data_IF_266826637908
#
_entry.id   IF_266826637908
#
_cell.length_a   1.000
_cell.length_b   1.000
_cell.length_c   1.000
_cell.angle_alpha   90.00
_cell.angle_beta   90.00
_cell.angle_gamma   90.00
#
_symmetry.space_group_name_H-M   'P 1'
#
loop_
_entity.id
_entity.type
_entity.pdbx_description
1 polymer ?
#
# COMPACT_ATOMS: atom_id res chain seq x y z
N UNK A 1 8.23 -28.17 -36.22
CA UNK A 1 8.39 -28.42 -34.72
C UNK A 1 9.72 -28.76 -34.07
N UNK A 2 10.32 -27.95 -33.28
CA UNK A 2 11.57 -27.89 -32.73
C UNK A 2 11.39 -27.65 -31.38
N UNK A 3 11.88 -28.98 -30.64
CA UNK A 3 11.85 -28.62 -29.42
C UNK A 3 13.33 -28.20 -28.08
N UNK A 4 13.43 -27.28 -28.36
CA UNK A 4 14.64 -27.26 -27.83
C UNK A 4 14.08 -27.07 -26.34
N UNK A 5 15.01 -28.05 -25.74
CA UNK A 5 14.89 -28.29 -23.87
C UNK A 5 15.46 -27.10 -23.67
N UNK A 6 14.76 -26.77 -22.58
CA UNK A 6 15.64 -25.59 -21.68
C UNK A 6 16.84 -26.18 -21.18
N UNK A 7 18.02 -25.59 -21.19
CA UNK A 7 19.17 -25.79 -20.56
C UNK A 7 19.00 -25.60 -18.80
N UNK A 8 19.33 -26.36 -17.83
CA UNK A 8 18.72 -26.68 -16.42
C UNK A 8 20.26 -25.32 -15.74
N UNK A 9 19.76 -24.85 -14.86
CA UNK A 9 20.66 -23.53 -14.56
C UNK A 9 21.41 -24.49 -13.33
N UNK A 10 23.02 -23.87 -13.68
CA UNK A 10 23.81 -24.58 -12.87
C UNK A 10 24.43 -23.86 -11.63
N UNK A 11 24.49 -24.01 -10.55
CA UNK A 11 24.82 -23.46 -9.69
C UNK A 11 26.10 -24.09 -8.79
N UNK A 12 27.50 -23.70 -9.07
CA UNK A 12 28.58 -23.95 -8.39
C UNK A 12 29.51 -23.51 -9.26
N UNK A 13 30.81 -22.70 -8.71
CA UNK A 13 31.55 -22.45 -7.65
C UNK A 13 31.90 -20.96 -7.20
N UNK A 14 31.25 -20.32 -6.23
CA UNK A 14 31.86 -19.09 -5.81
C UNK A 14 33.40 -19.83 -5.82
N UNK A 15 34.78 -18.65 -6.10
CA UNK A 15 36.03 -18.72 -5.45
C UNK A 15 36.12 -17.98 -4.37
N UNK A 16 36.11 -18.46 -3.18
CA UNK A 16 36.48 -18.59 -1.80
C UNK A 16 37.59 -17.36 -2.18
N UNK A 17 37.00 -16.08 -0.77
CA UNK A 17 38.68 -15.58 -0.34
C UNK A 17 39.75 -16.27 0.37
N UNK A 18 40.63 -15.64 -0.01
CA UNK A 18 41.73 -16.31 0.88
C UNK A 18 42.30 -15.54 2.13
N UNK A 19 43.11 -16.08 2.75
CA UNK A 19 43.10 -16.10 4.82
C UNK A 19 43.68 -14.52 5.22
N UNK A 20 42.77 -13.94 6.11
CA UNK A 20 43.35 -12.79 7.11
C UNK A 20 44.90 -12.91 7.43
N UNK A 21 46.16 -12.11 7.98
CA UNK A 21 46.54 -12.04 9.02
C UNK A 21 46.22 -11.26 9.71
N UNK A 22 45.48 -10.90 10.87
CA UNK A 22 45.16 -10.39 11.82
C UNK A 22 45.06 -10.29 13.18
N UNK A 23 45.14 -11.58 13.86
CA UNK A 23 44.95 -12.26 15.03
C UNK A 23 44.74 -10.83 16.27
N UNK A 24 43.36 -10.92 16.56
CA UNK A 24 43.77 -10.37 17.80
C UNK A 24 41.82 -10.34 18.29
N UNK A 25 41.86 -11.33 19.72
CA UNK A 25 40.47 -11.97 20.25
C UNK A 25 39.80 -10.37 20.93
N UNK A 26 38.25 -10.28 20.60
CA UNK A 26 37.31 -9.79 20.95
C UNK A 26 37.18 -10.66 22.74
N UNK A 27 37.45 -9.24 23.82
CA UNK A 27 37.12 -9.32 25.01
C UNK A 27 36.13 -7.87 25.11
N UNK A 28 35.10 -8.12 25.91
CA UNK A 28 34.24 -7.07 26.42
C UNK A 28 35.27 -6.20 27.54
N UNK A 29 35.74 -4.88 27.86
CA UNK A 29 35.87 -4.20 28.25
C UNK A 29 35.08 -4.08 29.28
N UNK A 30 35.37 -4.27 30.41
CA UNK A 30 34.78 -4.36 31.91
C UNK A 30 35.05 -2.57 32.70
N UNK A 31 34.20 -1.70 32.50
CA UNK A 31 33.95 -0.79 32.99
C UNK A 31 34.54 -0.64 34.52
N UNK A 32 36.23 -0.56 34.50
CA UNK A 32 36.74 -0.48 35.94
C UNK A 32 36.81 0.81 36.84
N UNK A 33 36.09 0.93 37.96
CA UNK A 33 36.38 1.99 38.99
C UNK A 33 37.17 1.63 39.99
N UNK A 34 38.07 1.70 39.84
CA UNK A 34 39.24 1.61 40.77
C UNK A 34 39.34 3.33 41.89
N UNK A 35 39.42 2.91 42.94
CA UNK A 35 39.16 3.63 44.20
C UNK A 35 40.39 4.90 44.26
N UNK A 36 40.50 6.19 44.20
CA UNK A 36 41.48 6.24 45.38
C UNK A 36 42.90 7.25 45.23
N UNK A 37 42.91 8.15 46.09
CA UNK A 37 44.17 8.84 46.59
C UNK A 37 45.36 9.50 45.44
N UNK A 38 45.74 11.03 45.55
CA UNK A 38 45.47 11.69 46.55
C UNK A 38 46.03 13.03 45.95
N UNK A 39 45.35 14.41 46.40
CA UNK A 39 46.01 15.41 46.83
C UNK A 39 45.07 16.29 47.39
N UNK A 40 44.36 16.81 48.63
CA UNK A 40 44.22 17.55 49.26
C UNK A 40 44.05 18.84 49.09
N UNK A 41 42.77 19.69 49.21
CA UNK A 41 42.74 20.57 49.99
C UNK A 41 41.60 21.15 50.25
N UNK A 42 41.31 21.02 51.65
CA UNK A 42 39.95 22.10 52.43
C UNK A 42 39.16 21.61 52.64
N UNK A 43 38.62 20.75 53.62
CA UNK A 43 36.83 20.77 54.26
C UNK A 43 37.03 22.04 55.24
N UNK A 44 35.44 22.91 54.73
CA UNK A 44 34.96 23.46 55.97
C UNK A 44 33.62 22.45 56.41
N UNK A 45 33.80 21.77 57.82
CA UNK A 45 32.71 21.37 58.70
C UNK A 45 31.43 22.30 59.36
N UNK A 46 30.52 22.50 58.63
CA UNK A 46 29.02 23.07 59.05
C UNK A 46 28.16 22.05 58.94
N UNK A 47 27.39 21.35 59.93
CA UNK A 47 26.21 20.69 60.17
C UNK A 47 25.19 21.24 59.41
N UNK A 48 24.52 19.76 58.76
CA UNK A 48 23.66 20.33 58.44
C UNK A 48 22.30 20.88 58.97
N UNK A 49 21.92 21.97 58.73
CA UNK A 49 20.62 23.21 59.36
C UNK A 49 19.83 22.57 58.52
N UNK A 50 18.65 21.82 59.06
CA UNK A 50 17.24 21.66 58.61
C UNK A 50 16.30 22.55 58.45
N UNK A 51 16.42 22.69 57.11
CA UNK A 51 15.30 24.24 55.62
C UNK A 51 14.15 23.38 55.96
N UNK A 52 13.21 24.34 57.20
CA UNK A 52 11.76 24.75 57.35
C UNK A 52 11.14 25.24 56.35
N UNK A 53 10.19 24.52 55.95
CA UNK A 53 9.29 24.71 54.93
C UNK A 53 7.69 25.94 55.76
N UNK A 54 8.04 26.80 56.11
CA UNK A 54 7.21 27.65 56.60
C UNK A 54 7.62 29.20 56.03
N UNK A 55 7.99 29.55 55.50
CA UNK A 55 8.06 30.87 54.92
C UNK A 55 7.62 30.74 53.14
N UNK A 56 5.95 31.31 53.53
CA UNK A 56 5.30 31.04 51.97
C UNK A 56 5.42 32.61 51.48
N UNK A 57 5.70 33.39 50.73
CA UNK A 57 5.36 34.79 50.50
C UNK A 57 4.29 34.53 49.64
N UNK A 58 3.47 35.76 49.57
CA UNK A 58 1.91 35.93 49.09
C UNK A 58 2.10 35.82 47.85
N UNK A 59 1.43 34.97 47.07
CA UNK A 59 1.23 34.99 45.75
C UNK A 59 0.62 36.15 45.18
N UNK A 60 0.75 36.59 44.33
CA UNK A 60 -0.14 37.81 43.17
C UNK A 60 -0.61 36.80 42.61
N UNK A 61 -1.79 37.36 42.42
CA UNK A 61 -2.84 36.56 41.38
C UNK A 61 -2.36 36.75 40.03
N UNK A 62 -2.74 35.25 39.19
CA UNK A 62 -2.95 34.91 38.01
C UNK A 62 -2.55 36.76 36.91
N UNK A 63 -1.46 36.27 36.01
CA UNK A 63 -1.58 36.81 35.03
C UNK A 63 -0.65 35.93 33.87
N UNK A 64 -1.40 35.10 33.04
CA UNK A 64 -0.78 35.00 31.68
C UNK A 64 -0.15 34.07 32.10
N UNK A 65 -0.82 32.85 31.59
CA UNK A 65 0.23 31.70 31.28
C UNK A 65 0.49 32.08 29.48
N UNK A 66 1.62 32.72 29.58
CA UNK A 66 2.68 33.15 28.31
C UNK A 66 2.83 31.48 27.67
N UNK A 67 1.93 30.69 26.70
CA UNK A 67 2.15 29.76 26.19
C UNK A 67 3.87 30.18 25.51
N UNK A 68 4.71 29.04 25.88
CA UNK A 68 6.24 29.49 25.44
C UNK A 68 5.74 29.13 24.03
N UNK A 69 5.95 30.10 23.42
CA UNK A 69 5.32 30.39 21.50
C UNK A 69 6.40 28.75 20.76
N UNK A 70 5.49 28.08 20.49
CA UNK A 70 6.20 26.67 20.21
C UNK A 70 6.75 27.51 18.56
N UNK A 71 8.79 27.22 18.59
CA UNK A 71 9.23 27.49 17.78
C UNK A 71 8.45 28.02 15.78
N UNK A 72 8.08 28.84 16.01
CA UNK A 72 7.33 29.54 14.72
C UNK A 72 8.12 29.20 13.61
N UNK A 73 7.80 27.47 12.48
CA UNK A 73 8.42 27.58 11.54
C UNK A 73 8.91 28.28 10.91
N UNK A 74 10.39 28.72 10.50
CA UNK A 74 10.63 29.56 9.49
C UNK A 74 10.26 29.92 8.29
N UNK A 75 8.91 29.15 7.77
CA UNK A 75 8.67 28.80 6.19
C UNK A 75 7.85 29.30 6.25
N UNK A 76 6.68 30.25 7.06
CA UNK A 76 5.33 29.98 7.25
C UNK A 76 4.80 31.56 6.18
N UNK A 77 6.53 32.01 5.50
CA UNK A 77 5.74 32.48 4.34
C UNK A 77 5.01 31.94 3.17
N UNK A 78 4.12 32.64 2.55
CA UNK A 78 3.79 32.28 1.33
C UNK A 78 4.58 31.66 0.01
N UNK A 79 5.87 32.61 0.14
CA UNK A 79 6.42 32.36 -0.98
C UNK A 79 8.32 32.33 -0.28
N UNK A 80 8.55 31.36 0.31
CA UNK A 80 9.90 30.85 0.55
C UNK A 80 10.86 30.50 -0.54
N UNK A 81 11.71 30.82 -0.68
CA UNK A 81 12.64 30.76 -2.08
C UNK A 81 12.85 29.46 -2.40
N UNK A 82 13.27 28.46 -1.25
CA UNK A 82 13.61 27.10 -1.43
C UNK A 82 12.42 26.15 -1.98
N UNK A 83 11.16 26.78 -1.83
CA UNK A 83 9.72 26.43 -1.89
C UNK A 83 9.72 27.12 -3.69
N UNK A 84 10.03 28.19 -3.51
CA UNK A 84 9.96 28.44 -5.39
C UNK A 84 10.67 27.85 -6.28
N UNK A 85 12.16 27.26 -5.70
CA UNK A 85 13.17 26.76 -6.36
C UNK A 85 12.52 25.03 -6.90
N UNK A 86 12.13 24.65 -5.60
CA UNK A 86 11.23 23.16 -5.58
C UNK A 86 10.47 23.27 -6.36
N UNK A 87 9.21 24.20 -6.93
CA UNK A 87 8.15 24.38 -7.59
C UNK A 87 8.96 24.46 -8.76
N UNK A 88 9.96 25.57 -9.22
CA UNK A 88 10.27 25.95 -10.65
C UNK A 88 10.74 24.38 -11.40
N UNK A 89 11.87 23.38 -10.15
CA UNK A 89 12.41 22.11 -10.56
C UNK A 89 11.52 21.26 -10.93
N UNK A 90 10.11 20.51 -9.86
CA UNK A 90 9.43 20.44 -10.57
C UNK A 90 8.37 20.35 -11.88
N UNK A 91 8.22 21.74 -11.96
CA UNK A 91 7.56 22.22 -13.39
C UNK A 91 8.67 21.85 -14.63
N UNK A 92 9.34 21.76 -14.29
CA UNK A 92 10.09 21.04 -14.97
C UNK A 92 10.44 19.62 -15.64
N UNK A 93 10.58 19.27 -14.35
CA UNK A 93 11.44 17.54 -14.45
C UNK A 93 10.37 16.97 -14.50
N UNK A 94 8.90 17.29 -13.64
CA UNK A 94 7.58 16.60 -13.87
C UNK A 94 6.70 17.53 -14.45
N UNK A 95 6.61 18.08 -15.73
CA UNK A 95 5.49 18.38 -15.88
C UNK A 95 4.24 18.07 -16.21
N UNK A 96 3.71 16.81 -16.30
CA UNK A 96 2.58 16.07 -16.28
C UNK A 96 1.87 16.31 -14.76
N UNK A 97 2.80 15.97 -13.75
CA UNK A 97 2.15 15.99 -12.42
C UNK A 97 1.93 17.63 -12.29
N UNK A 98 2.78 17.89 -12.48
CA UNK A 98 2.56 19.74 -11.83
C UNK A 98 1.18 20.14 -12.53
N UNK A 99 1.25 20.13 -13.98
CA UNK A 99 -0.07 20.44 -14.36
C UNK A 99 -1.36 20.37 -13.43
N UNK A 100 -1.33 19.09 -13.02
CA UNK A 100 -2.76 18.60 -12.10
C UNK A 100 -2.88 19.12 -10.64
N UNK A 101 -1.45 19.20 -10.34
CA UNK A 101 -1.35 19.16 -8.55
C UNK A 101 -0.49 19.78 -7.81
N UNK A 102 -0.05 21.44 -9.03
CA UNK A 102 0.69 22.69 -8.67
C UNK A 102 0.61 22.55 -6.77
N UNK A 103 -0.87 23.26 -6.46
CA UNK A 103 -0.94 23.42 -5.05
C UNK A 103 -0.76 21.97 -3.59
N UNK A 104 -0.80 20.83 -4.66
CA UNK A 104 -0.62 20.04 -3.42
C UNK A 104 0.97 19.71 -3.61
N UNK A 105 1.68 19.77 -4.57
CA UNK A 105 3.24 20.12 -4.51
C UNK A 105 3.64 21.44 -3.60
N UNK A 106 3.10 22.38 -3.65
CA UNK A 106 3.31 23.57 -2.73
C UNK A 106 3.39 23.04 -1.32
N UNK A 107 2.17 22.31 -1.13
CA UNK A 107 2.14 21.31 0.27
C UNK A 107 2.87 20.77 0.53
N UNK A 108 3.24 19.91 -0.01
CA UNK A 108 4.47 19.05 0.61
C UNK A 108 5.51 19.39 0.11
N UNK A 109 5.75 20.54 -0.41
CA UNK A 109 7.30 21.04 -0.34
C UNK A 109 7.52 21.74 1.23
N UNK A 110 6.87 22.82 1.16
CA UNK A 110 6.22 23.51 2.38
C UNK A 110 6.40 22.37 3.83
N UNK A 111 6.10 20.81 3.59
CA UNK A 111 6.41 20.21 4.79
C UNK A 111 7.61 19.38 5.02
N UNK A 112 8.13 19.43 3.76
CA UNK A 112 9.53 18.78 3.52
C UNK A 112 10.28 19.45 3.75
N UNK A 113 10.69 20.39 3.89
CA UNK A 113 11.87 21.93 3.45
C UNK A 113 11.71 22.72 4.59
N UNK A 114 12.55 22.90 5.36
CA UNK A 114 14.17 22.26 5.09
C UNK A 114 14.17 20.32 5.32
N UNK A 115 15.24 20.15 4.40
CA UNK A 115 15.24 18.33 4.82
C UNK A 115 15.64 18.06 5.98
N UNK A 116 14.97 17.25 6.54
CA UNK A 116 15.37 16.81 7.67
C UNK A 116 15.68 14.97 7.57
N UNK A 117 16.19 14.04 8.19
CA UNK A 117 16.54 13.08 8.25
C UNK A 117 15.27 12.31 8.85
N UNK A 118 15.09 12.95 10.11
CA UNK A 118 13.69 12.36 10.66
C UNK A 118 12.55 12.44 9.81
N UNK A 119 12.22 13.55 9.25
CA UNK A 119 11.26 13.95 8.58
C UNK A 119 11.33 13.18 6.55
N UNK A 120 12.03 12.75 6.21
CA UNK A 120 12.22 11.61 5.02
C UNK A 120 11.99 10.41 5.64
N UNK A 121 12.54 10.02 6.61
CA UNK A 121 12.31 8.58 7.49
C UNK A 121 10.61 8.14 7.36
N UNK A 122 10.21 8.91 7.52
CA UNK A 122 8.33 9.17 7.56
C UNK A 122 7.68 9.41 6.54
N UNK A 123 8.36 10.01 5.62
CA UNK A 123 7.85 11.36 4.49
C UNK A 123 6.71 10.01 3.90
N UNK A 124 5.44 10.32 3.36
CA UNK A 124 4.78 9.62 2.62
C UNK A 124 4.16 8.15 3.80
N UNK A 125 4.38 8.10 4.79
CA UNK A 125 3.81 7.16 5.47
C UNK A 125 2.17 6.96 5.85
N UNK A 126 1.32 7.74 5.90
CA UNK A 126 0.21 7.88 5.56
C UNK A 126 -0.38 7.19 4.35
N UNK A 127 0.47 7.71 2.96
CA UNK A 127 0.14 7.05 1.77
C UNK A 127 0.52 5.24 1.55
N UNK A 128 1.21 5.52 2.09
CA UNK A 128 2.01 3.85 2.13
C UNK A 128 1.18 3.26 2.79
N UNK A 129 0.39 3.35 4.36
CA UNK A 129 0.05 2.75 4.70
C UNK A 129 -1.72 2.52 4.28
N UNK A 130 -2.98 3.94 3.70
CA UNK A 130 -3.33 3.29 2.82
C UNK A 130 -3.34 2.76 1.72
N UNK A 131 -2.13 2.88 0.91
CA UNK A 131 -2.31 1.73 -0.22
C UNK A 131 -1.89 0.31 0.19
N UNK A 132 -1.41 0.20 1.75
CA UNK A 132 -1.77 -1.39 1.93
C UNK A 132 -2.70 -1.66 2.55
N UNK A 133 -3.50 -0.79 3.19
CA UNK A 133 -5.24 -1.30 3.79
C UNK A 133 -6.29 -1.45 2.42
N UNK A 134 -5.82 -1.33 1.01
CA UNK A 134 -6.19 -1.28 -0.30
C UNK A 134 -5.93 -2.90 -0.79
N UNK A 135 -4.82 -3.69 -0.39
CA UNK A 135 -4.71 -4.78 -0.75
C UNK A 135 -5.97 -5.75 -0.34
N UNK A 136 -6.26 -5.62 1.00
CA UNK A 136 -7.26 -6.70 1.61
C UNK A 136 -8.41 -6.26 0.80
N UNK A 137 -9.40 -5.44 0.75
CA UNK A 137 -10.75 -5.18 -0.16
C UNK A 137 -10.72 -6.08 -1.61
N UNK A 138 -9.15 -5.43 -2.29
CA UNK A 138 -8.96 -6.25 -3.62
C UNK A 138 -9.26 -7.45 -3.88
N UNK A 139 -8.36 -8.07 -2.46
CA UNK A 139 -8.05 -9.39 -2.72
C UNK A 139 -9.74 -10.07 -2.33
N UNK A 140 -10.71 -9.98 -1.30
CA UNK A 140 -11.96 -10.03 -1.27
C UNK A 140 -12.46 -10.01 -2.12
N UNK A 141 -12.76 -9.17 -3.37
CA UNK A 141 -13.73 -8.98 -4.88
C UNK A 141 -12.72 -10.29 -5.43
N UNK A 142 -11.31 -10.57 -5.76
CA UNK A 142 -10.94 -11.50 -6.45
C UNK A 142 -11.05 -13.11 -5.77
N UNK A 143 -11.03 -13.12 -4.50
CA UNK A 143 -11.99 -14.28 -3.78
C UNK A 143 -13.61 -14.60 -4.35
N UNK A 144 -14.27 -13.37 -4.05
CA UNK A 144 -15.86 -13.37 -4.56
C UNK A 144 -16.02 -13.92 -5.50
N UNK A 145 -15.36 -13.49 -6.75
CA UNK A 145 -15.55 -13.98 -8.40
C UNK A 145 -14.80 -15.05 -8.33
N UNK A 146 -13.90 -15.48 -7.68
CA UNK A 146 -13.44 -17.06 -7.51
C UNK A 146 -14.81 -18.07 -6.80
N UNK A 147 -14.81 -17.57 -6.39
CA UNK A 147 -16.20 -18.20 -5.52
C UNK A 147 -17.11 -18.54 -5.89
N UNK A 148 -18.07 -17.61 -6.52
CA UNK A 148 -18.94 -17.44 -7.66
C UNK A 148 -18.94 -18.45 -8.30
N UNK A 149 -18.47 -19.26 -9.17
CA UNK A 149 -18.10 -20.33 -10.11
C UNK A 149 -18.95 -20.25 -10.98
N UNK A 150 -19.41 -19.37 -11.68
CA UNK A 150 -20.52 -18.89 -12.64
C UNK A 150 -20.25 -19.96 -14.21
N UNK A 151 -18.65 -19.98 -14.54
CA UNK A 151 -18.58 -21.12 -15.46
C UNK A 151 -19.16 -22.58 -15.36
N UNK A 152 -18.85 -22.79 -14.14
CA UNK A 152 -19.73 -24.47 -13.61
C UNK A 152 -21.03 -24.74 -13.49
N UNK A 153 -21.60 -23.03 -12.69
CA UNK A 153 -22.96 -22.91 -12.81
C UNK A 153 -23.35 -23.26 -14.02
N UNK A 154 -23.07 -22.42 -15.03
CA UNK A 154 -23.39 -22.70 -17.08
C UNK A 154 -23.53 -24.46 -17.12
N UNK A 155 -22.21 -24.68 -17.08
CA UNK A 155 -22.07 -26.38 -17.87
C UNK A 155 -22.87 -26.84 -16.57
N UNK A 156 -23.34 -26.86 -15.34
CA UNK A 156 -24.22 -27.80 -14.63
C UNK A 156 -25.81 -27.76 -15.45
N UNK A 157 -26.24 -26.18 -15.99
CA UNK A 157 -27.39 -25.72 -16.38
C UNK A 157 -27.50 -26.32 -17.61
N UNK A 158 -26.55 -26.55 -18.32
CA UNK A 158 -26.26 -27.45 -20.04
C UNK A 158 -26.56 -28.74 -19.39
N UNK A 159 -25.92 -29.21 -18.73
CA UNK A 159 -26.01 -30.47 -18.31
C UNK A 159 -27.51 -31.04 -18.13
N UNK A 160 -27.99 -30.64 -16.91
CA UNK A 160 -29.11 -31.06 -16.66
C UNK A 160 -30.32 -30.83 -17.61
N UNK A 161 -30.25 -29.49 -18.40
CA UNK A 161 -31.01 -29.74 -20.16
C UNK A 161 -30.87 -30.36 -20.84
N UNK A 162 -29.71 -31.05 -21.00
CA UNK A 162 -29.26 -32.39 -22.11
C UNK A 162 -29.80 -33.93 -21.89
N UNK A 163 -29.93 -34.06 -20.13
CA UNK A 163 -30.73 -35.29 -19.78
C UNK A 163 -31.68 -35.71 -20.42
N UNK A 164 -32.09 -36.75 -20.79
CA UNK A 164 -33.55 -37.29 -21.09
C UNK A 164 -34.09 -37.69 -20.40
N UNK A 165 -35.61 -37.26 -19.97
CA UNK A 165 -36.18 -37.22 -18.60
C UNK A 165 -36.66 -38.47 -18.85
N UNK A 166 -35.89 -39.72 -18.80
CA UNK A 166 -36.09 -41.14 -18.55
C UNK A 166 -36.37 -41.25 -17.03
N UNK A 167 -37.32 -42.27 -16.95
CA UNK A 167 -37.26 -42.93 -15.47
C UNK A 167 -36.29 -43.19 -14.63
N UNK A 168 -35.10 -43.10 -15.08
CA UNK A 168 -33.64 -43.80 -14.48
C UNK A 168 -33.63 -42.64 -13.61
N UNK A 169 -33.85 -41.02 -13.84
CA UNK A 169 -33.49 -39.74 -13.06
C UNK A 169 -33.93 -39.43 -11.56
N UNK A 170 -35.07 -40.47 -11.33
CA UNK A 170 -35.30 -41.03 -9.83
C UNK A 170 -34.21 -41.32 -8.98
N UNK A 171 -33.49 -42.26 -9.72
CA UNK A 171 -32.19 -43.14 -9.46
C UNK A 171 -30.94 -42.30 -9.32
N UNK A 172 -30.49 -41.29 -9.92
CA UNK A 172 -29.60 -40.41 -9.77
C UNK A 172 -30.17 -39.38 -9.24
N UNK A 173 -29.77 -39.03 -7.95
CA UNK A 173 -29.45 -37.75 -6.97
C UNK A 173 -29.63 -36.97 -8.24
N UNK A 174 -30.75 -36.18 -7.57
CA UNK A 174 -30.89 -34.81 -7.79
C UNK A 174 -30.35 -34.00 -8.29
N UNK A 175 -30.14 -33.80 -9.71
CA UNK A 175 -29.39 -32.80 -10.86
C UNK A 175 -30.55 -31.40 -10.48
N UNK A 176 -29.64 -30.32 -10.03
CA UNK A 176 -31.03 -29.21 -10.20
C UNK A 176 -32.07 -29.00 -11.18
N UNK A 177 -33.34 -29.20 -10.91
CA UNK A 177 -34.60 -29.02 -11.85
C UNK A 177 -34.10 -27.27 -12.52
N UNK A 178 -34.32 -27.58 -14.00
CA UNK A 178 -34.46 -25.87 -14.78
C UNK A 178 -34.55 -24.96 -14.28
N UNK A 179 -35.54 -24.71 -13.24
CA UNK A 179 -36.68 -24.24 -12.61
C UNK A 179 -35.26 -23.44 -11.76
N UNK A 180 -34.32 -24.30 -10.72
CA UNK A 180 -33.26 -23.94 -9.86
C UNK A 180 -32.05 -23.75 -10.61
N UNK A 181 -31.82 -23.68 -11.23
CA UNK A 181 -30.86 -23.32 -12.10
C UNK A 181 -31.17 -22.10 -13.16
N UNK A 182 -32.05 -21.64 -13.51
CA UNK A 182 -32.58 -20.25 -13.76
C UNK A 182 -32.39 -19.45 -12.36
N UNK A 183 -32.83 -19.67 -11.17
CA UNK A 183 -32.72 -19.14 -9.71
C UNK A 183 -31.03 -18.81 -9.92
N UNK A 184 -30.62 -19.83 -9.57
CA UNK A 184 -29.18 -19.97 -9.65
C UNK A 184 -27.92 -18.82 -10.20
N UNK A 185 -28.61 -18.96 -12.08
CA UNK A 185 -27.91 -17.87 -12.55
C UNK A 185 -28.38 -16.60 -12.56
N UNK A 186 -29.34 -16.30 -12.22
CA UNK A 186 -30.58 -14.98 -12.05
C UNK A 186 -29.85 -14.32 -10.61
N UNK A 187 -29.63 -15.40 -9.73
CA UNK A 187 -28.40 -14.59 -8.20
C UNK A 187 -27.26 -14.06 -9.06
N UNK A 188 -26.36 -15.50 -9.45
CA UNK A 188 -25.36 -15.36 -9.97
C UNK A 188 -24.57 -13.68 -11.00
N UNK A 189 -25.91 -13.93 -11.95
CA UNK A 189 -25.80 -12.50 -12.98
C UNK A 189 -25.88 -11.20 -11.30
N UNK A 190 -27.19 -10.81 -10.77
CA UNK A 190 -26.98 -9.92 -9.55
C UNK A 190 -25.70 -10.06 -8.87
N UNK A 191 -24.95 -11.17 -8.32
CA UNK A 191 -24.02 -10.71 -7.67
C UNK A 191 -22.54 -10.50 -9.01
N UNK A 192 -22.72 -10.70 -10.34
CA UNK A 192 -21.40 -10.48 -10.91
C UNK A 192 -21.49 -8.80 -10.94
N UNK A 193 -22.92 -8.50 -11.31
CA UNK A 193 -23.14 -6.88 -11.48
C UNK A 193 -22.77 -6.41 -10.33
N UNK A 194 -22.78 -6.61 -9.06
CA UNK A 194 -22.70 -5.96 -7.82
C UNK A 194 -20.89 -5.85 -7.76
N UNK A 195 -20.17 -6.73 -8.34
CA UNK A 195 -18.86 -6.87 -8.38
C UNK A 195 -18.31 -5.99 -8.95
N UNK A 196 -19.19 -6.00 -10.44
CA UNK A 196 -18.43 -4.63 -11.33
C UNK A 196 -18.47 -3.46 -10.77
N UNK A 197 -19.73 -2.92 -9.82
CA UNK A 197 -19.55 -1.69 -9.22
C UNK A 197 -18.67 -1.69 -7.82
N UNK A 198 -18.50 -3.05 -7.49
CA UNK A 198 -17.38 -2.86 -6.15
C UNK A 198 -15.88 -2.78 -6.85
N UNK A 199 -15.66 -3.05 -7.70
CA UNK A 199 -14.51 -3.23 -8.64
C UNK A 199 -14.20 -1.86 -9.05
N UNK A 200 -15.26 -1.18 -9.37
CA UNK A 200 -15.36 -0.05 -10.07
C UNK A 200 -14.23 1.10 -8.78
N UNK A 201 -15.06 1.01 -7.95
CA UNK A 201 -14.84 1.50 -6.17
C UNK A 201 -13.29 1.29 -6.13
N UNK A 202 -13.27 -0.03 -5.86
CA UNK A 202 -11.90 -0.11 -6.07
C UNK A 202 -10.77 0.18 -7.01
N UNK A 203 -10.98 -0.20 -7.95
CA UNK A 203 -9.87 0.22 -9.14
C UNK A 203 -9.94 2.03 -8.93
N UNK A 204 -11.10 2.46 -8.40
CA UNK A 204 -11.08 4.51 -8.72
C UNK A 204 -9.59 4.89 -6.87
N UNK A 205 -10.19 4.30 -6.35
CA UNK A 205 -9.12 4.14 -4.87
C UNK A 205 -7.75 3.67 -5.07
N UNK A 206 -7.37 2.44 -5.99
CA UNK A 206 -6.09 2.66 -6.21
C UNK A 206 -5.67 3.48 -7.35
N UNK A 207 -6.45 3.85 -8.35
CA UNK A 207 -6.13 4.91 -8.86
C UNK A 207 -5.32 6.10 -8.18
N UNK A 208 -6.84 6.54 -7.18
CA UNK A 208 -6.06 7.91 -6.42
C UNK A 208 -4.81 7.52 -5.54
N UNK A 209 -4.83 6.82 -5.26
CA UNK A 209 -3.79 6.15 -4.20
C UNK A 209 -2.09 6.80 -5.15
N UNK A 210 -2.10 5.36 -5.72
CA UNK A 210 -1.61 5.31 -6.77
C UNK A 210 -0.79 6.88 -7.31
N UNK A 211 -1.96 7.78 -7.45
CA UNK A 211 -1.55 9.22 -7.86
C UNK A 211 -0.61 10.18 -6.33
N UNK A 212 -1.44 9.58 -5.45
CA UNK A 212 -0.94 10.37 -4.30
C UNK A 212 0.55 10.47 -3.84
N UNK A 213 0.70 8.80 -3.89
CA UNK A 213 2.16 8.42 -3.72
C UNK A 213 3.09 8.66 -4.84
N UNK A 214 3.02 8.65 -6.54
CA UNK A 214 3.40 9.94 -7.03
C UNK A 214 3.92 10.75 -6.57
N UNK A 215 3.05 11.98 -5.91
CA UNK A 215 3.02 13.10 -5.47
C UNK A 215 4.17 13.45 -4.67
N UNK A 216 4.46 12.25 -3.74
CA UNK A 216 5.05 11.98 -2.58
C UNK A 216 6.77 12.02 -3.21
N UNK A 217 6.19 10.54 -4.49
CA UNK A 217 7.92 10.13 -4.70
C UNK A 217 8.32 11.63 -5.94
N UNK A 218 7.89 12.36 -6.09
CA UNK A 218 7.84 13.06 -7.24
C UNK A 218 8.48 14.68 -6.15
N UNK A 219 7.81 14.45 -5.20
CA UNK A 219 8.34 15.64 -4.19
C UNK A 219 9.78 15.45 -3.48
N UNK A 220 9.76 13.98 -3.04
CA UNK A 220 11.06 13.45 -2.61
C UNK A 220 12.27 13.86 -3.48
N UNK A 221 11.96 13.84 -4.98
CA UNK A 221 13.04 13.54 -6.08
C UNK A 221 13.48 14.74 -6.54
N UNK A 222 12.28 15.79 -6.50
CA UNK A 222 12.99 16.86 -6.85
C UNK A 222 13.88 17.59 -5.61
N UNK A 223 13.03 17.41 -3.76
CA UNK A 223 14.18 17.70 -3.04
C UNK A 223 15.44 17.39 -2.61
N UNK A 224 15.59 16.19 -3.36
CA UNK A 224 17.24 15.24 -3.73
C UNK A 224 17.94 16.14 -3.92
N UNK A 225 17.43 16.42 -5.14
CA UNK A 225 18.13 17.45 -6.42
C UNK A 225 18.63 18.68 -5.85
N UNK A 226 17.59 19.47 -5.32
CA UNK A 226 17.79 20.74 -4.68
C UNK A 226 18.83 20.50 -3.54
N UNK A 227 18.58 19.50 -2.55
CA UNK A 227 20.21 18.87 -1.50
C UNK A 227 21.30 18.71 -2.44
N UNK A 228 21.30 18.25 -3.57
CA UNK A 228 22.59 18.33 -4.17
C UNK A 228 24.21 18.86 -3.43
N UNK A 229 25.01 18.42 -2.90
CA UNK A 229 26.12 18.81 -2.60
C UNK A 229 25.85 19.69 -0.98
N UNK A 230 25.30 19.66 -0.56
CA UNK A 230 25.13 20.25 1.39
C UNK A 230 24.27 19.30 2.10
N UNK A 231 24.07 18.44 1.88
CA UNK A 231 23.44 17.40 2.67
C UNK A 231 24.85 15.88 2.62
N UNK A 232 24.56 15.27 4.02
CA UNK A 232 25.10 14.29 4.66
C UNK A 232 24.77 13.07 3.83
N UNK A 233 25.75 12.19 4.18
CA UNK A 233 25.31 10.63 3.02
C UNK A 233 23.95 9.70 4.02
N UNK A 234 23.74 9.99 5.40
CA UNK A 234 22.60 9.50 5.80
C UNK A 234 21.74 10.04 5.15
N UNK A 235 21.82 11.37 5.20
CA UNK A 235 20.12 12.01 4.47
C UNK A 235 20.21 11.71 2.86
N UNK A 236 21.21 11.05 2.32
CA UNK A 236 21.11 10.88 0.94
C UNK A 236 21.04 9.45 0.84
N UNK A 237 21.10 8.80 1.64
CA UNK A 237 20.90 7.50 1.51
C UNK A 237 19.48 7.36 2.15
N UNK A 238 18.64 7.41 3.69
CA UNK A 238 17.69 7.93 3.22
C UNK A 238 16.31 8.35 2.86
N UNK A 239 16.70 9.14 1.53
CA UNK A 239 16.38 10.08 0.39
C UNK A 239 16.05 8.52 -0.36
N UNK A 240 17.17 8.01 -1.10
CA UNK A 240 17.22 6.83 -1.85
C UNK A 240 16.47 6.09 -1.26
N UNK A 241 16.27 5.44 0.03
CA UNK A 241 15.39 4.35 0.33
C UNK A 241 14.09 4.45 0.43
N UNK A 242 13.75 5.64 0.79
CA UNK A 242 12.34 6.28 1.14
C UNK A 242 12.15 6.42 -0.22
N UNK A 243 12.62 6.86 -1.55
CA UNK A 243 11.85 7.39 -3.06
C UNK A 243 11.91 5.91 -3.40
N UNK A 244 12.89 4.75 -3.30
CA UNK A 244 12.43 3.68 -3.72
C UNK A 244 11.74 2.36 -2.96
N UNK A 245 11.10 2.77 -2.07
CA UNK A 245 10.10 2.14 -1.11
C UNK A 245 8.32 2.83 -1.27
N UNK A 246 8.16 4.08 -1.73
CA UNK A 246 7.19 4.90 -2.15
C UNK A 246 6.83 4.36 -3.77
N UNK A 247 7.98 3.95 -4.66
CA UNK A 247 8.13 3.68 -5.82
C UNK A 247 7.84 2.57 -6.37
N UNK A 248 7.98 1.78 -5.54
CA UNK A 248 7.63 0.01 -5.49
C UNK A 248 6.43 0.08 -4.83
N UNK A 249 5.70 0.85 -3.67
CA UNK A 249 3.99 0.67 -3.45
C UNK A 249 3.69 1.44 -4.73
N UNK A 250 3.82 2.25 -5.15
CA UNK A 250 3.06 2.87 -6.68
C UNK A 250 2.98 1.98 -7.89
N UNK A 251 4.06 1.16 -7.82
CA UNK A 251 3.96 0.01 -9.07
C UNK A 251 3.25 -0.63 -8.60
N UNK A 252 2.58 -1.45 -7.54
CA UNK A 252 2.18 -2.48 -6.75
C UNK A 252 0.73 -2.07 -7.14
N UNK A 253 0.45 -0.73 -6.48
CA UNK A 253 -0.78 -0.25 -7.06
C UNK A 253 -1.23 -0.27 -8.43
N UNK A 254 -0.23 0.11 -9.49
CA UNK A 254 -0.67 0.02 -10.93
C UNK A 254 -0.80 -1.74 -11.23
N UNK A 255 -0.18 -2.45 -11.01
CA UNK A 255 0.03 -3.72 -10.45
C UNK A 255 -1.93 -4.50 -10.68
N UNK A 256 -2.74 -3.66 -9.33
CA UNK A 256 -3.43 -4.14 -8.73
C UNK A 256 -4.55 -3.79 -9.62
N UNK A 257 -4.44 -2.33 -10.30
CA UNK A 257 -5.45 -1.99 -10.79
C UNK A 257 -5.81 -2.42 -12.33
N UNK A 258 -4.21 -3.34 -13.06
CA UNK A 258 -4.38 -3.97 -14.24
C UNK A 258 -4.98 -5.15 -14.11
N UNK A 259 -4.69 -5.63 -13.12
CA UNK A 259 -5.60 -7.04 -12.44
C UNK A 259 -7.12 -6.90 -12.29
N UNK A 260 -7.37 -5.83 -11.24
CA UNK A 260 -8.95 -5.44 -11.39
C UNK A 260 -9.64 -5.35 -12.86
N UNK A 261 -8.82 -4.54 -13.41
CA UNK A 261 -9.10 -4.55 -14.94
C UNK A 261 -9.99 -5.59 -15.82
N UNK A 262 -8.65 -6.56 -15.71
CA UNK A 262 -9.10 -7.98 -15.84
C UNK A 262 -10.25 -8.65 -15.25
N UNK A 263 -10.49 -8.31 -14.20
CA UNK A 263 -11.64 -9.25 -13.36
C UNK A 263 -13.37 -8.46 -13.76
N UNK A 264 -12.54 -7.58 -14.18
CA UNK A 264 -14.08 -6.21 -14.65
C UNK A 264 -14.17 -6.53 -16.17
N UNK A 265 -13.23 -7.15 -17.07
CA UNK A 265 -13.67 -7.61 -18.71
C UNK A 265 -14.01 -9.16 -18.15
N UNK A 266 -13.50 -9.89 -17.61
CA UNK A 266 -14.00 -11.25 -17.39
C UNK A 266 -15.78 -11.23 -16.27
N UNK A 267 -15.76 -10.66 -15.70
CA UNK A 267 -17.15 -10.39 -14.97
C UNK A 267 -18.11 -10.29 -16.61
N UNK A 268 -17.83 -8.94 -16.58
CA UNK A 268 -18.54 -8.43 -17.96
C UNK A 268 -18.78 -9.28 -19.20
N UNK A 269 -17.97 -10.23 -19.49
CA UNK A 269 -18.04 -11.36 -20.22
C UNK A 269 -19.24 -12.69 -19.71
N UNK A 270 -19.09 -12.73 -18.41
CA UNK A 270 -19.69 -14.00 -17.80
C UNK A 270 -21.11 -13.36 -18.07
N UNK A 271 -21.24 -11.82 -17.21
CA UNK A 271 -22.70 -11.65 -17.59
C UNK A 271 -23.64 -11.85 -18.70
N UNK A 272 -22.65 -11.16 -19.99
CA UNK A 272 -23.21 -11.45 -21.34
C UNK A 272 -23.53 -12.95 -21.42
N UNK A 273 -22.76 -13.63 -20.97
CA UNK A 273 -22.87 -15.43 -21.25
C UNK A 273 -24.13 -15.64 -20.66
N UNK A 274 -24.29 -15.68 -18.94
CA UNK A 274 -25.75 -15.78 -18.34
C UNK A 274 -26.90 -15.00 -18.96
N UNK A 275 -26.54 -13.87 -19.54
CA UNK A 275 -28.01 -13.45 -20.00
C UNK A 275 -28.47 -13.80 -21.10
N UNK A 276 -27.16 -14.28 -22.02
CA UNK A 276 -27.53 -14.99 -23.31
C UNK A 276 -28.33 -16.31 -23.21
N UNK A 277 -27.73 -17.10 -21.82
CA UNK A 277 -28.76 -18.44 -21.92
C UNK A 277 -29.60 -18.38 -21.29
N UNK A 278 -29.76 -17.51 -20.04
CA UNK A 278 -31.30 -16.89 -19.89
C UNK A 278 -32.50 -16.44 -20.67
N UNK A 279 -31.68 -15.93 -21.99
CA UNK A 279 -32.51 -15.11 -23.00
C UNK A 279 -33.36 -16.25 -23.96
N UNK A 280 -32.07 -17.06 -24.04
CA UNK A 280 -31.88 -17.82 -25.41
C UNK A 280 -31.76 -19.03 -25.20
N UNK A 281 -31.01 -19.51 -24.44
CA UNK A 281 -30.55 -20.78 -24.58
C UNK A 281 -31.97 -21.67 -23.89
N UNK A 282 -32.14 -21.23 -22.85
CA UNK A 282 -33.06 -21.57 -21.80
C UNK A 282 -34.28 -21.71 -22.06
N UNK A 283 -34.86 -21.00 -22.75
CA UNK A 283 -36.27 -21.12 -23.69
C UNK A 283 -36.11 -21.74 -24.65
N UNK A 284 -35.15 -21.91 -25.57
CA UNK A 284 -34.89 -23.01 -26.74
C UNK A 284 -34.75 -24.63 -26.04
N UNK A 285 -34.44 -24.94 -24.94
CA UNK A 285 -34.48 -26.15 -24.17
C UNK A 285 -36.00 -26.27 -23.93
N UNK A 286 -36.45 -25.18 -22.83
CA UNK A 286 -37.89 -25.55 -22.96
C UNK A 286 -38.80 -26.05 -23.73
N UNK A 287 -38.70 -25.26 -24.89
CA UNK A 287 -39.49 -25.61 -26.26
C UNK A 287 -39.27 -26.89 -26.55
N UNK A 288 -38.13 -27.12 -26.55
CA UNK A 288 -37.67 -28.44 -27.31
C UNK A 288 -37.92 -29.53 -26.25
N UNK A 289 -38.37 -29.71 -25.32
CA UNK A 289 -38.20 -30.43 -24.34
C UNK A 289 -40.20 -30.36 -24.00
N UNK A 290 -41.00 -29.51 -24.14
CA UNK A 290 -42.38 -29.51 -24.51
C UNK A 290 -42.53 -30.18 -25.88
N UNK A 291 -41.98 -30.26 -26.98
CA UNK A 291 -41.94 -30.78 -27.84
C UNK A 291 -41.65 -32.15 -28.04
N UNK A 292 -40.82 -32.60 -26.92
CA UNK A 292 -40.71 -34.16 -27.01
C UNK A 292 -41.62 -35.13 -26.28
N UNK A 293 -42.75 -34.33 -25.51
CA UNK A 293 -43.63 -34.74 -24.32
C UNK A 293 -44.88 -34.73 -24.89
N UNK A 294 -45.21 -34.21 -26.09
CA UNK A 294 -46.21 -34.79 -26.92
C UNK A 294 -46.20 -35.85 -28.13
#
# INVERSE_FOLDING_TARGET
>A
MSQQTPKAFDFGDEPQPAPDPGNRPLVPRALDFGDADDTTAARQNTTPKALSFDDIPPVPETSAVTAKAAPKPLFDSEDHPAVRDALATARADYPSIFKHSEQRLAALFRRILPVRLALVTCWAEGPLMAQAALLQPVTELVLKFSQMAVPALLEEALESSRAPTGVFSKLFRRAPTPAQSKAALTSARAQLLQLMTDSEVATRNLEESATNLNLHWAALAVVSKLAGGAADATLLDALVQRRTLIQQAARQAALSILQMGQVRQQTADLIGQVSSFLTVTLPALEMAQAQSGN
#
